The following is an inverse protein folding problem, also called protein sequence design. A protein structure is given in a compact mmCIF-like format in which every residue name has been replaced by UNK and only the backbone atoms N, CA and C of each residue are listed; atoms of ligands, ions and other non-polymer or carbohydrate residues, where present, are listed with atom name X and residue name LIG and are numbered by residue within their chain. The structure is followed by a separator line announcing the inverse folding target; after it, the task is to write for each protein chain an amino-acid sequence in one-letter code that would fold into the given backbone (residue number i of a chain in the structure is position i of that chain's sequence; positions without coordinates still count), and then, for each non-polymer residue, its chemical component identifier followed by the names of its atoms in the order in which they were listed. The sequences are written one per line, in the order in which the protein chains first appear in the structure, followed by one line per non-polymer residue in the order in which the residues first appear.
data_IF_851311707262
#
_entry.id   IF_851311707262
#
_cell.length_a   1.000
_cell.length_b   1.000
_cell.length_c   1.000
_cell.angle_alpha   90.00
_cell.angle_beta   90.00
_cell.angle_gamma   90.00
#
_symmetry.space_group_name_H-M   'P 1'
#
loop_
_entity.id
_entity.type
_entity.pdbx_description
1 polymer ?
#
# COMPACT_ATOMS: atom_id res chain seq x y z
N UNK A 1 13.66 24.03 16.65
CA UNK A 1 13.28 22.23 16.97
C UNK A 1 14.97 22.17 17.45
N UNK A 2 15.55 21.37 18.68
CA UNK A 2 16.94 20.81 19.22
C UNK A 2 16.96 19.53 18.02
N UNK A 3 18.48 19.54 17.72
CA UNK A 3 19.19 18.34 16.64
C UNK A 3 18.44 17.26 17.44
N UNK A 4 17.96 17.16 18.43
CA UNK A 4 18.16 15.70 19.70
C UNK A 4 16.74 15.47 18.77
N UNK A 5 15.82 16.25 19.09
CA UNK A 5 14.24 15.72 18.76
C UNK A 5 14.31 15.49 17.14
N UNK A 6 14.62 16.10 16.17
CA UNK A 6 14.87 15.53 15.26
C UNK A 6 16.14 14.34 14.96
N UNK A 7 16.37 13.84 15.78
CA UNK A 7 17.05 12.59 15.13
C UNK A 7 16.02 11.41 16.00
N UNK A 8 15.74 11.66 17.26
CA UNK A 8 14.47 10.57 17.85
C UNK A 8 13.53 10.45 16.54
N UNK A 9 12.91 11.48 16.20
CA UNK A 9 11.69 11.31 14.90
C UNK A 9 11.80 10.82 13.86
N UNK A 10 13.42 10.70 13.69
CA UNK A 10 14.01 9.97 12.29
C UNK A 10 14.28 8.54 12.56
N UNK A 11 14.59 8.39 14.07
CA UNK A 11 14.66 7.00 14.23
C UNK A 11 13.31 6.45 14.80
N UNK A 12 12.15 6.93 15.15
CA UNK A 12 10.81 6.28 15.61
C UNK A 12 10.01 6.07 14.17
N UNK A 13 10.08 7.00 13.27
CA UNK A 13 9.31 7.14 12.13
C UNK A 13 9.64 5.52 11.49
N UNK A 14 10.43 4.68 10.91
CA UNK A 14 10.81 3.48 10.58
C UNK A 14 10.22 2.40 11.55
N UNK A 15 10.24 2.88 12.54
CA UNK A 15 9.71 2.03 13.29
C UNK A 15 7.88 1.52 13.43
N UNK A 16 7.47 2.75 13.50
CA UNK A 16 6.03 2.92 13.76
C UNK A 16 5.59 2.60 12.35
N UNK A 17 6.28 2.74 10.48
CA UNK A 17 6.15 2.09 9.73
C UNK A 17 6.35 0.43 9.45
N UNK A 18 7.39 -0.08 10.35
CA UNK A 18 7.22 -1.67 9.99
C UNK A 18 6.02 -2.29 11.36
N UNK A 19 5.61 -1.14 12.36
CA UNK A 19 4.40 -1.67 13.16
C UNK A 19 3.08 -1.81 12.71
N UNK A 20 3.07 -0.44 11.46
CA UNK A 20 2.06 -0.43 10.92
C UNK A 20 1.60 -1.72 9.53
N UNK A 21 2.89 -2.11 9.01
CA UNK A 21 2.63 -2.95 7.83
C UNK A 21 2.65 -4.43 8.84
N UNK A 22 3.08 -4.62 9.88
CA UNK A 22 2.91 -5.82 10.41
C UNK A 22 1.21 -6.10 10.68
N UNK A 23 0.90 -4.98 11.32
CA UNK A 23 -0.64 -4.77 11.74
C UNK A 23 -1.55 -5.28 10.90
N UNK A 24 -1.49 -4.14 9.30
CA UNK A 24 -2.18 -4.06 8.37
C UNK A 24 -2.36 -5.77 7.26
N UNK A 25 -0.79 -6.41 7.08
CA UNK A 25 -0.25 -7.88 6.94
C UNK A 25 -1.52 -8.88 7.34
N UNK A 26 -1.43 -8.22 9.33
CA UNK A 26 -2.18 -9.92 9.59
C UNK A 26 -3.30 -9.31 9.58
N UNK A 27 -4.12 -8.22 9.57
CA UNK A 27 -5.59 -7.73 9.87
C UNK A 27 -6.44 -7.23 8.97
N UNK A 28 -5.73 -6.68 7.81
CA UNK A 28 -6.69 -6.12 6.77
C UNK A 28 -6.85 -7.76 5.61
N UNK A 29 -8.28 -7.69 5.54
CA UNK A 29 -8.86 -8.56 4.67
C UNK A 29 -9.31 -7.80 3.39
N UNK A 30 -9.26 -6.78 3.09
CA UNK A 30 -9.81 -6.24 2.17
C UNK A 30 -8.95 -6.03 1.21
N UNK A 31 -9.23 -5.09 -0.55
CA UNK A 31 -8.11 -4.56 -1.20
C UNK A 31 -7.09 -3.64 -1.00
N UNK A 32 -6.08 -3.55 -1.90
CA UNK A 32 -5.58 -2.92 -1.55
C UNK A 32 -5.69 -1.01 -1.98
N UNK A 33 -6.41 -0.52 -2.67
CA UNK A 33 -7.07 0.18 -2.55
C UNK A 33 -8.14 0.43 -1.54
N UNK A 34 -8.97 -0.09 -1.39
CA UNK A 34 -9.72 -0.28 0.23
C UNK A 34 -8.80 0.44 1.10
N UNK A 35 -7.97 -0.58 1.29
CA UNK A 35 -6.53 -0.15 2.83
C UNK A 35 -6.15 1.14 2.22
N UNK A 36 -5.52 1.60 0.88
CA UNK A 36 -5.18 3.27 0.71
C UNK A 36 -5.77 4.19 1.07
N UNK A 37 -7.05 4.16 0.61
CA UNK A 37 -8.78 4.60 0.96
C UNK A 37 -9.07 5.13 2.60
N UNK A 38 -8.88 3.82 3.18
CA UNK A 38 -8.82 3.81 4.76
C UNK A 38 -8.30 4.74 5.26
N UNK A 39 -6.15 4.39 4.90
CA UNK A 39 -5.22 5.05 5.03
C UNK A 39 -5.71 6.38 5.18
N UNK A 40 -5.55 6.93 4.15
CA UNK A 40 -5.57 8.26 3.67
C UNK A 40 -6.65 8.82 4.42
N UNK A 41 -8.24 8.69 4.69
CA UNK A 41 -8.71 9.60 5.51
C UNK A 41 -8.57 9.35 6.96
N UNK A 42 -8.32 8.13 7.39
CA UNK A 42 -7.88 8.18 8.79
C UNK A 42 -6.72 9.03 9.16
N UNK A 43 -6.03 9.01 8.22
CA UNK A 43 -4.53 10.04 8.33
C UNK A 43 -4.92 11.10 8.19
N UNK A 44 -6.00 11.76 7.23
CA UNK A 44 -6.56 12.84 7.37
C UNK A 44 -7.01 13.46 8.01
N UNK A 45 -7.74 13.25 8.70
CA UNK A 45 -8.74 13.22 10.09
C UNK A 45 -7.69 13.20 11.33
N UNK A 46 -6.49 12.56 11.26
CA UNK A 46 -5.74 13.03 12.82
C UNK A 46 -5.01 14.50 12.23
N UNK A 47 -4.50 14.46 11.08
CA UNK A 47 -3.73 15.78 10.87
C UNK A 47 -4.86 16.86 11.09
N UNK A 48 -6.00 16.46 10.77
CA UNK A 48 -7.18 17.71 11.10
C UNK A 48 -7.01 17.89 12.68
N UNK A 49 -7.32 17.25 13.41
CA UNK A 49 -7.29 17.51 14.60
C UNK A 49 -5.65 18.18 15.27
N UNK A 50 -4.92 17.17 14.99
CA UNK A 50 -3.38 17.94 15.10
C UNK A 50 -3.18 19.75 14.43
N UNK A 51 -3.39 19.57 13.42
CA UNK A 51 -3.54 21.36 12.80
C UNK A 51 -4.09 22.12 13.60
N UNK A 52 -5.66 21.83 13.96
CA UNK A 52 -6.68 22.76 14.63
C UNK A 52 -5.78 22.89 16.04
N UNK A 53 -4.97 21.95 16.79
CA UNK A 53 -4.34 21.87 18.15
C UNK A 53 -3.29 22.79 17.94
N UNK A 54 -2.52 22.74 16.94
CA UNK A 54 -1.31 23.22 17.09
C UNK A 54 -1.57 25.37 16.65
N UNK A 55 -2.68 25.18 15.43
CA UNK A 55 -2.89 26.68 15.16
C UNK A 55 -3.50 27.28 16.73
N UNK A 56 -4.69 26.68 17.23
CA UNK A 56 -5.41 27.11 18.52
C UNK A 56 -4.19 27.39 19.44
N UNK A 57 -3.40 26.19 19.80
CA UNK A 57 -2.68 26.53 21.14
C UNK A 57 -1.47 26.83 21.16
N UNK A 58 -0.77 26.84 19.85
CA UNK A 58 0.81 26.44 19.37
C UNK A 58 1.42 28.10 18.88
N UNK A 59 0.66 28.05 17.45
CA UNK A 59 0.89 29.27 16.27
C UNK A 59 -0.07 30.61 16.93
N UNK A 60 -0.70 30.64 17.57
CA UNK A 60 -1.54 31.61 17.41
C UNK A 60 -2.29 32.54 15.84
N UNK A 61 -3.53 33.11 16.25
CA UNK A 61 -4.21 33.76 14.46
C UNK A 61 -2.82 34.53 13.94
N UNK A 62 -2.65 33.57 13.04
CA UNK A 62 -1.60 34.09 11.84
C UNK A 62 -2.27 35.35 11.14
N UNK A 63 -1.80 36.58 10.51
CA UNK A 63 -2.18 37.35 9.85
C UNK A 63 -1.67 37.29 8.19
N UNK A 64 -0.77 36.51 8.27
CA UNK A 64 -0.75 35.91 6.95
C UNK A 64 -1.42 35.28 6.20
N UNK A 65 -1.82 35.43 5.10
CA UNK A 65 -2.93 34.39 4.61
C UNK A 65 -2.35 33.15 3.59
N UNK A 66 -1.83 32.10 5.11
CA UNK A 66 -1.57 30.81 4.28
C UNK A 66 -1.75 30.39 3.50
N UNK A 67 -3.37 30.00 3.67
CA UNK A 67 -4.22 29.09 2.28
C UNK A 67 -4.67 30.27 0.80
N UNK A 68 -3.77 29.99 0.65
CA UNK A 68 -4.04 30.64 -1.07
C UNK A 68 -4.37 29.93 -1.60
N UNK A 69 -5.37 29.53 -2.52
CA UNK A 69 -5.70 28.94 -4.08
C UNK A 69 -4.89 28.48 -4.89
N UNK A 70 -3.74 29.13 -4.98
CA UNK A 70 -2.10 28.37 -5.83
C UNK A 70 -1.86 27.34 -4.64
N UNK A 71 -1.64 27.65 -3.53
CA UNK A 71 -0.94 26.80 -2.48
C UNK A 71 -1.45 25.50 -2.41
N UNK A 72 -3.05 25.94 -2.36
CA UNK A 72 -3.74 24.31 -2.06
C UNK A 72 -3.60 23.65 -3.24
N UNK A 73 -4.21 24.61 -4.29
CA UNK A 73 -4.14 23.62 -5.28
C UNK A 73 -2.49 23.06 -6.02
N UNK A 74 -1.59 23.84 -5.78
CA UNK A 74 -0.33 22.99 -5.88
C UNK A 74 0.05 21.82 -4.90
N UNK A 75 -0.91 21.48 -3.80
CA UNK A 75 -0.79 20.51 -2.72
C UNK A 75 -1.91 19.10 -3.49
N UNK A 76 -2.87 20.07 -4.04
CA UNK A 76 -3.69 18.88 -4.41
C UNK A 76 -2.90 17.96 -5.90
N UNK A 77 -2.15 19.03 -6.65
CA UNK A 77 -1.58 18.32 -7.44
C UNK A 77 -0.47 17.41 -6.67
N UNK A 78 0.37 18.19 -6.09
CA UNK A 78 1.42 16.53 -5.47
C UNK A 78 0.55 15.50 -4.92
N UNK A 79 -0.77 15.71 -4.49
CA UNK A 79 -1.35 14.19 -4.07
C UNK A 79 -1.98 13.43 -5.04
N UNK A 80 -2.18 13.92 -6.15
CA UNK A 80 -2.47 12.99 -7.15
C UNK A 80 -1.03 12.30 -7.90
N UNK A 81 -0.26 13.09 -8.37
CA UNK A 81 1.22 12.50 -8.69
C UNK A 81 1.26 11.48 -7.02
N UNK A 82 1.88 11.91 -6.46
CA UNK A 82 2.69 11.24 -5.39
C UNK A 82 1.93 9.97 -5.06
N UNK A 83 0.80 10.62 -4.33
CA UNK A 83 -0.56 9.64 -3.68
C UNK A 83 -1.27 8.90 -4.31
N UNK A 84 -1.91 9.39 -5.36
CA UNK A 84 -2.99 8.64 -5.96
C UNK A 84 -2.45 7.72 -7.10
N UNK A 85 -1.77 8.75 -7.83
CA UNK A 85 -0.82 7.59 -9.09
C UNK A 85 -0.08 6.91 -8.39
N UNK A 86 1.24 7.89 -7.97
CA UNK A 86 2.22 7.10 -7.14
C UNK A 86 1.91 5.42 -6.61
N UNK A 87 0.63 5.47 -5.30
CA UNK A 87 0.40 4.10 -4.96
C UNK A 87 -0.23 3.35 -5.84
N UNK A 88 -0.78 3.49 -7.24
CA UNK A 88 -1.11 2.77 -7.83
C UNK A 88 -0.21 2.14 -8.27
N UNK A 89 0.46 2.44 -9.03
CA UNK A 89 2.06 2.28 -9.68
C UNK A 89 2.60 1.34 -8.63
N UNK A 90 2.76 2.08 -6.94
CA UNK A 90 3.58 1.37 -6.19
C UNK A 90 2.93 -0.14 -5.75
N UNK A 91 1.72 0.05 -5.78
CA UNK A 91 1.00 -1.43 -5.37
C UNK A 91 0.94 -2.44 -6.85
N UNK A 92 0.92 -2.02 -7.67
CA UNK A 92 1.35 -3.12 -9.37
C UNK A 92 2.72 -3.48 -9.25
N UNK A 93 4.15 -2.41 -9.21
CA UNK A 93 5.09 -2.62 -8.81
C UNK A 93 5.09 -3.44 -7.78
N UNK A 94 4.66 -3.98 -6.73
CA UNK A 94 4.82 -4.83 -5.40
C UNK A 94 4.03 -5.79 -5.75
N UNK A 95 2.93 -6.18 -6.38
CA UNK A 95 1.92 -6.87 -6.93
C UNK A 95 3.38 -8.13 -7.94
N UNK A 96 4.39 -7.62 -8.23
CA UNK A 96 5.03 -8.12 -10.15
C UNK A 96 5.77 -8.09 -9.02
N UNK A 97 7.21 -7.44 -8.26
CA UNK A 97 8.82 -7.60 -7.67
C UNK A 97 8.13 -8.18 -6.23
N UNK A 98 7.42 -8.20 -5.41
CA UNK A 98 7.06 -8.41 -4.22
C UNK A 98 7.67 -7.61 -3.47
N UNK A 99 7.50 -7.12 -2.01
CA UNK A 99 7.83 -6.16 -1.10
C UNK A 99 8.99 -5.91 -1.03
N UNK A 100 9.72 -6.61 -0.85
CA UNK A 100 11.45 -6.59 -0.53
C UNK A 100 12.01 -5.85 -1.89
N UNK A 101 11.81 -6.23 -2.95
CA UNK A 101 12.44 -5.67 -4.25
C UNK A 101 12.05 -4.14 -4.80
N UNK A 102 10.68 -3.80 -4.35
CA UNK A 102 10.03 -2.96 -4.21
C UNK A 102 10.67 -1.81 -3.76
N UNK A 103 10.85 -1.89 -2.19
CA UNK A 103 11.42 -1.26 -0.92
C UNK A 103 12.94 -1.42 -1.43
N UNK A 104 13.23 -1.73 -1.98
CA UNK A 104 14.84 -1.82 -2.61
C UNK A 104 14.82 -0.46 -3.46
N UNK A 105 13.94 -0.41 -4.37
CA UNK A 105 13.90 0.72 -5.44
C UNK A 105 13.47 1.85 -4.69
N UNK A 106 12.29 2.10 -3.73
CA UNK A 106 11.94 3.12 -3.26
C UNK A 106 13.06 3.54 -2.35
N UNK A 107 14.01 3.05 -1.81
CA UNK A 107 15.32 3.56 -1.38
C UNK A 107 15.97 4.77 -2.22
N UNK A 108 15.42 4.95 -3.65
CA UNK A 108 16.43 5.83 -4.41
C UNK A 108 14.99 7.56 -4.11
N UNK A 109 14.22 7.53 -3.67
CA UNK A 109 13.50 8.38 -3.15
C UNK A 109 14.36 9.56 -2.73
N UNK A 110 14.79 9.58 -2.09
CA UNK A 110 15.64 10.81 -0.87
C UNK A 110 16.86 11.58 -2.07
N UNK A 111 17.12 10.18 -2.94
CA UNK A 111 18.43 11.05 -3.84
C UNK A 111 18.01 11.55 -5.11
N UNK A 112 16.75 10.88 -6.02
CA UNK A 112 15.95 11.87 -6.78
C UNK A 112 15.40 12.90 -6.30
N UNK A 113 14.93 13.39 -4.42
CA UNK A 113 14.37 14.14 -3.85
C UNK A 113 15.31 15.12 -3.89
N UNK A 114 17.01 15.05 -3.74
CA UNK A 114 17.77 15.75 -3.36
C UNK A 114 18.50 16.06 -4.43
N UNK A 115 18.63 15.63 -6.03
CA UNK A 115 18.94 16.11 -7.27
C UNK A 115 17.78 16.75 -7.41
N UNK A 116 16.54 16.99 -7.53
CA UNK A 116 15.66 17.24 -8.10
C UNK A 116 15.44 18.52 -7.20
N UNK A 117 15.22 19.04 -5.83
CA UNK A 117 15.54 19.96 -5.13
C UNK A 117 16.66 20.79 -5.72
N UNK A 118 18.06 20.79 -5.57
CA UNK A 118 19.05 21.18 -6.41
C UNK A 118 18.55 21.73 -7.93
N UNK A 119 18.09 21.03 -8.62
CA UNK A 119 17.69 21.68 -9.82
C UNK A 119 16.53 22.63 -10.30
N UNK A 120 15.46 22.23 -9.35
CA UNK A 120 14.34 22.40 -9.22
C UNK A 120 13.79 23.55 -8.56
N UNK A 121 14.49 23.75 -7.04
CA UNK A 121 14.72 24.36 -6.12
C UNK A 121 15.64 25.69 -5.53
N UNK A 122 16.49 25.37 -6.54
CA UNK A 122 17.81 26.47 -6.01
C UNK A 122 18.26 25.85 -4.92
N UNK A 123 18.33 24.62 -4.10
CA UNK A 123 18.55 24.17 -3.07
C UNK A 123 20.14 23.80 -3.12
N UNK A 124 21.33 24.16 -2.47
CA UNK A 124 22.38 24.05 -2.27
C UNK A 124 22.61 22.84 -1.42
N UNK A 125 22.95 21.38 -1.83
CA UNK A 125 23.40 20.32 -0.42
C UNK A 125 24.15 20.81 -0.08
N UNK A 126 24.38 20.77 1.30
CA UNK A 126 25.70 20.90 1.96
C UNK A 126 26.65 19.72 1.07
N UNK A 127 27.67 19.97 1.42
CA UNK A 127 28.89 18.45 1.08
C UNK A 127 29.10 17.24 2.05
N UNK A 128 28.29 17.79 3.31
CA UNK A 128 28.17 16.52 3.89
C UNK A 128 27.27 15.41 3.99
N UNK A 129 26.16 16.26 3.66
CA UNK A 129 24.90 15.90 3.25
C UNK A 129 24.76 14.78 2.15
N UNK A 130 25.92 15.29 1.13
CA UNK A 130 26.06 14.36 -0.32
C UNK A 130 26.97 12.80 0.27
N UNK A 131 27.83 13.17 1.09
CA UNK A 131 28.53 11.91 2.04
C UNK A 131 27.55 11.35 2.57
N UNK A 132 26.60 11.76 3.51
CA UNK A 132 25.97 10.77 4.50
C UNK A 132 24.66 10.19 3.27
N UNK A 133 24.47 11.09 2.26
CA UNK A 133 23.21 10.15 1.33
C UNK A 133 23.88 9.14 0.53
N UNK A 134 25.13 9.22 0.15
CA UNK A 134 25.99 7.66 -0.46
C UNK A 134 25.51 6.69 0.02
N UNK A 135 26.36 6.85 1.52
CA UNK A 135 26.55 6.23 2.42
C UNK A 135 25.17 5.03 2.32
N UNK A 136 24.31 6.00 2.75
CA UNK A 136 22.72 5.88 2.72
C UNK A 136 22.32 4.80 1.46
N UNK A 137 23.11 5.29 0.29
CA UNK A 137 22.67 3.93 -1.09
C UNK A 137 23.36 2.59 -0.72
N UNK A 138 24.63 2.56 -0.34
CA UNK A 138 25.49 1.94 -0.39
C UNK A 138 24.99 0.71 0.75
N UNK A 139 24.46 1.41 2.16
CA UNK A 139 23.98 0.20 3.45
C UNK A 139 22.67 -0.04 2.37
N UNK A 140 21.46 0.27 2.14
CA UNK A 140 20.56 -0.04 1.40
C UNK A 140 20.62 -0.70 0.28
N UNK A 141 21.41 -0.68 -0.37
CA UNK A 141 21.82 -1.76 -1.52
C UNK A 141 22.04 -2.89 -1.10
N UNK A 142 23.52 -3.27 -0.12
CA UNK A 142 23.51 -3.98 0.26
C UNK A 142 22.88 -5.34 1.23
N UNK A 143 21.69 -4.50 2.02
CA UNK A 143 20.64 -5.20 2.59
C UNK A 143 19.78 -5.90 1.66
N UNK A 144 19.86 -5.12 0.05
CA UNK A 144 18.48 -5.28 -0.44
C UNK A 144 19.31 -6.45 -1.57
N UNK A 145 20.61 -6.43 -1.99
CA UNK A 145 21.64 -7.52 -2.42
C UNK A 145 21.59 -9.34 -1.42
N UNK A 146 21.59 -9.00 -0.44
CA UNK A 146 21.53 -10.11 0.19
C UNK A 146 20.87 -11.79 -0.33
N UNK A 147 21.32 -12.23 -0.94
CA UNK A 147 20.04 -13.53 -1.52
C UNK A 147 19.72 -14.61 -0.28
N UNK A 148 18.50 -14.64 -0.44
CA UNK A 148 18.11 -15.95 0.72
C UNK A 148 18.84 -17.09 0.25
N UNK A 149 19.46 -17.71 1.28
CA UNK A 149 20.19 -18.66 1.23
C UNK A 149 18.77 -19.86 1.69
N UNK A 150 18.21 -20.26 0.12
CA UNK A 150 16.70 -21.49 0.99
C UNK A 150 17.86 -22.42 1.58
N UNK A 151 17.72 -22.53 2.72
CA UNK A 151 18.07 -23.82 3.65
C UNK A 151 16.63 -24.56 4.12
N UNK A 152 16.61 -25.96 3.17
CA UNK A 152 15.20 -26.61 3.49
C UNK A 152 15.01 -26.13 4.90
N UNK A 153 13.84 -26.26 4.94
CA UNK A 153 13.36 -26.04 6.58
C UNK A 153 13.62 -27.75 6.81
N UNK A 154 13.96 -28.35 8.27
CA UNK A 154 12.93 -29.81 8.15
C UNK A 154 12.20 -30.69 8.02
N UNK A 155 10.87 -29.43 7.45
CA UNK A 155 9.63 -29.87 6.67
C UNK A 155 9.81 -30.39 5.27
N UNK A 156 10.68 -29.36 5.06
CA UNK A 156 11.04 -29.90 2.97
C UNK A 156 12.17 -31.48 3.32
N UNK A 157 12.91 -31.59 4.43
CA UNK A 157 13.32 -32.94 4.12
C UNK A 157 12.65 -33.95 4.70
N UNK A 158 11.21 -33.49 5.36
CA UNK A 158 10.36 -34.67 5.80
C UNK A 158 9.22 -35.09 5.15
N UNK A 159 9.22 -33.88 3.90
CA UNK A 159 7.99 -33.93 2.71
C UNK A 159 8.96 -34.76 1.65
N UNK A 160 10.39 -34.59 0.98
CA UNK A 160 11.15 -35.05 0.44
C UNK A 160 11.31 -36.69 0.67
N UNK A 161 11.48 -37.27 2.15
CA UNK A 161 11.21 -38.12 2.41
C UNK A 161 10.16 -38.90 2.12
N UNK A 162 9.04 -38.65 2.29
CA UNK A 162 7.89 -39.00 2.60
C UNK A 162 7.09 -39.50 0.68
N UNK A 163 7.69 -38.36 -0.03
CA UNK A 163 7.36 -38.33 -1.38
C UNK A 163 8.14 -39.49 -1.87
N UNK A 164 9.75 -39.79 -1.46
CA UNK A 164 10.46 -41.08 -2.00
C UNK A 164 10.03 -42.50 -1.64
N UNK A 165 9.36 -42.55 -0.05
CA UNK A 165 9.05 -43.53 0.24
C UNK A 165 7.49 -43.96 0.22
N UNK A 166 6.89 -43.10 -0.38
CA UNK A 166 4.99 -43.26 -0.60
C UNK A 166 4.56 -44.24 -1.85
N UNK A 167 5.39 -44.72 -2.57
CA UNK A 167 4.60 -45.53 -3.51
C UNK A 167 5.49 -46.80 -2.74
N UNK A 168 4.54 -47.44 -1.86
CA UNK A 168 4.78 -48.80 -1.51
C UNK A 168 4.80 -49.43 -0.03
N UNK A 169 3.74 -49.71 0.56
CA UNK A 169 4.06 -50.06 1.80
C UNK A 169 3.74 -49.32 3.04
N UNK A 170 2.40 -49.75 4.14
CA UNK A 170 1.90 -49.00 4.87
C UNK A 170 0.74 -49.28 5.09
N UNK A 171 -0.35 -49.85 4.87
CA UNK A 171 -1.34 -50.39 5.25
C UNK A 171 -0.78 -51.27 6.53
N UNK A 172 -1.12 -51.24 7.61
CA UNK A 172 -1.13 -51.97 9.11
C UNK A 172 -0.21 -51.29 10.00
N UNK A 173 -0.46 -51.23 11.13
CA UNK A 173 0.36 -50.60 12.62
C UNK A 173 -0.21 -49.49 12.80
N UNK A 174 -1.00 -49.19 13.32
CA UNK A 174 -1.12 -49.53 14.93
C UNK A 174 -2.86 -48.71 15.31
N UNK A 175 -3.64 -50.16 15.78
CA UNK A 175 -4.82 -49.99 16.33
C UNK A 175 -4.51 -50.36 18.21
N UNK A 176 -5.04 -49.78 18.77
CA UNK A 176 -5.19 -50.55 20.05
C UNK A 176 -4.42 -50.05 21.22
N UNK A 177 -5.41 -49.00 22.32
CA UNK A 177 -5.82 -48.99 23.54
C UNK A 177 -6.60 -48.19 23.95
N UNK A 178 -8.08 -48.28 24.45
CA UNK A 178 -9.24 -48.30 25.14
C UNK A 178 -8.86 -47.14 26.14
N UNK A 179 -9.72 -46.50 26.78
CA UNK A 179 -11.14 -46.75 27.28
C UNK A 179 -11.92 -45.32 28.22
N UNK A 180 -13.12 -45.53 28.14
CA UNK A 180 -14.21 -44.77 28.71
C UNK A 180 -14.70 -42.97 28.35
N UNK A 181 -16.32 -43.91 27.68
CA UNK A 181 -17.31 -43.02 28.56
C UNK A 181 -17.32 -41.52 28.64
N UNK A 182 -18.13 -40.65 27.74
CA UNK A 182 -19.06 -39.81 27.86
C UNK A 182 -18.94 -38.55 26.70
N UNK A 183 -20.43 -38.65 26.29
CA UNK A 183 -20.91 -37.65 24.98
C UNK A 183 -21.16 -38.20 23.52
N UNK A 184 -21.80 -38.47 22.97
CA UNK A 184 -21.64 -39.41 21.73
C UNK A 184 -22.35 -38.08 20.72
N UNK A 185 -22.83 -37.19 21.26
CA UNK A 185 -22.97 -35.84 19.86
C UNK A 185 -21.85 -34.95 20.14
N UNK A 186 -20.71 -34.78 20.99
CA UNK A 186 -19.68 -34.41 21.09
C UNK A 186 -18.34 -34.45 19.96
N UNK A 187 -17.92 -36.03 19.79
CA UNK A 187 -17.20 -36.83 19.10
C UNK A 187 -17.29 -36.08 17.22
N UNK A 188 -18.56 -36.09 16.93
CA UNK A 188 -19.30 -36.30 15.68
C UNK A 188 -19.04 -34.59 15.18
N UNK A 189 -19.03 -33.78 16.15
CA UNK A 189 -18.67 -32.46 15.78
C UNK A 189 -17.47 -31.93 15.97
N UNK A 190 -16.21 -32.75 16.45
CA UNK A 190 -15.11 -32.11 17.14
C UNK A 190 -14.31 -33.30 15.63
N UNK A 191 -14.85 -34.10 14.99
CA UNK A 191 -14.60 -35.10 13.98
C UNK A 191 -14.75 -34.55 12.76
N UNK A 192 -15.83 -33.81 12.39
CA UNK A 192 -16.08 -32.90 11.53
C UNK A 192 -15.30 -31.66 11.52
N UNK A 193 -14.75 -31.40 12.67
CA UNK A 193 -14.26 -30.00 12.59
C UNK A 193 -12.61 -30.43 12.09
N UNK A 194 -12.29 -31.46 12.88
CA UNK A 194 -11.15 -31.46 12.41
C UNK A 194 -10.51 -32.05 11.17
N UNK A 195 -11.64 -32.72 10.30
CA UNK A 195 -12.02 -32.76 8.76
C UNK A 195 -11.88 -31.71 8.31
N UNK A 196 -12.76 -30.44 8.57
CA UNK A 196 -12.56 -29.42 8.06
C UNK A 196 -11.47 -28.36 8.33
N UNK A 197 -11.25 -28.58 9.59
CA UNK A 197 -9.54 -28.48 9.43
C UNK A 197 -8.61 -28.77 8.62
N UNK A 198 -8.63 -30.17 8.65
CA UNK A 198 -7.61 -30.82 7.62
C UNK A 198 -7.82 -30.61 6.03
N UNK A 199 -9.37 -30.18 5.60
CA UNK A 199 -9.37 -29.66 4.56
C UNK A 199 -8.81 -28.38 4.18
N UNK A 200 -9.03 -27.12 5.16
CA UNK A 200 -8.84 -25.93 4.92
C UNK A 200 -7.12 -25.83 5.23
N UNK A 201 -6.35 -26.39 6.13
CA UNK A 201 -4.81 -26.35 6.20
C UNK A 201 -4.31 -27.35 4.53
N UNK A 202 -4.82 -28.10 4.04
CA UNK A 202 -4.42 -28.59 2.59
C UNK A 202 -4.53 -27.66 1.37
N UNK A 203 -6.13 -26.83 1.62
CA UNK A 203 -6.01 -25.64 0.43
C UNK A 203 -5.06 -24.60 0.88
N UNK A 204 -4.85 -24.34 2.13
CA UNK A 204 -4.27 -23.24 2.11
C UNK A 204 -2.12 -23.65 1.56
N UNK A 205 -1.92 -25.06 2.26
CA UNK A 205 -0.72 -25.39 1.89
C UNK A 205 -0.64 -25.73 0.65
N UNK A 206 -1.69 -26.26 -0.19
CA UNK A 206 -1.79 -25.99 -1.63
C UNK A 206 -1.70 -24.75 -2.42
N UNK A 207 -2.37 -23.52 -2.04
CA UNK A 207 -2.35 -22.53 -2.51
C UNK A 207 -1.05 -21.91 -2.57
N UNK A 208 -0.07 -22.23 -1.11
CA UNK A 208 1.38 -21.86 -1.25
C UNK A 208 2.02 -22.71 -1.87
N UNK A 209 2.07 -23.74 -2.11
CA UNK A 209 2.53 -24.91 -2.60
C UNK A 209 2.74 -24.30 -4.15
N UNK A 210 0.94 -24.02 -4.73
CA UNK A 210 0.94 -23.52 -6.18
C UNK A 210 1.45 -21.90 -6.12
N UNK A 211 1.41 -21.01 -5.52
CA UNK A 211 2.28 -19.79 -5.38
C UNK A 211 3.29 -19.94 -5.51
N UNK A 212 4.33 -20.70 -4.82
CA UNK A 212 5.47 -21.29 -4.55
C UNK A 212 6.51 -21.27 -5.90
N UNK A 213 5.22 -22.89 -6.60
CA UNK A 213 5.72 -23.31 -7.77
C UNK A 213 5.22 -22.12 -9.21
N UNK A 214 4.50 -21.44 -9.35
CA UNK A 214 3.92 -20.08 -9.84
C UNK A 214 4.87 -19.43 -9.92
N UNK A 215 5.79 -19.01 -8.67
CA UNK A 215 7.24 -18.15 -8.50
C UNK A 215 7.86 -18.46 -9.52
N UNK A 216 8.39 -19.40 -9.76
CA UNK A 216 9.26 -20.08 -10.11
C UNK A 216 9.36 -19.93 -11.74
N UNK A 217 8.03 -19.12 -12.66
CA UNK A 217 8.40 -18.74 -13.95
C UNK A 217 7.57 -17.54 -13.97
N UNK A 218 8.25 -16.47 -13.32
CA UNK A 218 8.12 -14.91 -13.79
C UNK A 218 8.64 -14.99 -15.05
N UNK A 219 7.86 -14.73 -15.64
CA UNK A 219 8.40 -14.02 -17.06
C UNK A 219 9.11 -12.60 -17.13
N UNK A 220 10.07 -12.60 -18.15
CA UNK A 220 11.09 -11.82 -18.05
C UNK A 220 10.46 -10.46 -18.51
N UNK A 221 9.38 -10.43 -19.27
CA UNK A 221 8.52 -9.24 -19.67
C UNK A 221 7.78 -8.49 -18.15
N UNK A 222 7.55 -9.92 -17.33
CA UNK A 222 6.84 -9.15 -16.11
C UNK A 222 7.67 -8.70 -15.02
N UNK A 223 8.69 -9.06 -15.06
CA UNK A 223 9.94 -8.75 -14.16
C UNK A 223 10.21 -7.77 -14.24
N UNK A 224 10.53 -6.92 -15.85
CA UNK A 224 11.09 -5.48 -16.53
C UNK A 224 9.85 -4.89 -15.86
N UNK A 225 8.40 -5.12 -16.36
CA UNK A 225 7.07 -4.44 -16.16
C UNK A 225 7.32 -3.94 -14.21
N UNK A 226 7.30 -4.67 -13.66
CA UNK A 226 7.48 -4.36 -12.34
C UNK A 226 8.55 -3.56 -11.75
N UNK A 227 9.77 -3.72 -12.65
CA UNK A 227 11.16 -2.81 -12.35
C UNK A 227 10.52 -1.45 -12.67
N UNK A 228 9.84 -1.41 -14.21
CA UNK A 228 9.34 0.24 -14.88
C UNK A 228 8.46 0.75 -13.93
N UNK A 229 7.39 0.09 -13.40
CA UNK A 229 6.33 0.30 -12.43
C UNK A 229 7.48 0.97 -11.26
N UNK A 230 8.49 0.40 -10.47
CA UNK A 230 8.97 0.72 -9.51
C UNK A 230 9.42 1.83 -9.58
N UNK A 231 10.65 1.92 -10.56
CA UNK A 231 11.22 3.19 -11.10
C UNK A 231 10.19 4.59 -11.50
N UNK A 232 8.96 3.97 -12.08
CA UNK A 232 8.13 4.86 -12.69
C UNK A 232 7.47 5.92 -10.70
N UNK A 233 7.24 5.01 -10.34
CA UNK A 233 6.53 5.42 -8.70
C UNK A 233 7.75 6.46 -7.99
N UNK A 234 8.98 5.65 -8.13
CA UNK A 234 10.12 6.94 -7.49
C UNK A 234 9.82 8.11 -7.57
N UNK A 235 10.26 8.06 -9.25
CA UNK A 235 10.14 9.59 -10.09
C UNK A 235 8.43 10.58 -9.72
N UNK A 236 7.78 9.95 -9.99
CA UNK A 236 6.16 10.19 -9.30
C UNK A 236 6.19 10.61 -7.84
N UNK A 237 6.32 9.73 -7.03
CA UNK A 237 6.71 10.62 -5.93
C UNK A 237 7.44 11.56 -5.38
N UNK A 238 8.81 11.13 -5.76
CA UNK A 238 9.38 12.18 -5.74
C UNK A 238 9.14 13.67 -6.59
N UNK A 239 8.28 14.10 -7.82
CA UNK A 239 7.46 15.33 -8.25
C UNK A 239 6.78 15.49 -7.28
N UNK A 240 6.04 15.17 -6.40
CA UNK A 240 4.86 14.80 -5.30
C UNK A 240 5.57 15.79 -4.05
N UNK A 241 6.35 14.87 -4.01
CA UNK A 241 7.78 15.98 -2.70
C UNK A 241 7.89 17.40 -2.88
N UNK A 242 8.45 17.66 -4.41
CA UNK A 242 8.82 19.10 -4.93
C UNK A 242 7.85 20.28 -4.55
N UNK A 243 6.35 19.48 -5.07
CA UNK A 243 5.41 20.17 -5.31
C UNK A 243 5.06 20.56 -3.90
N UNK A 244 5.34 19.19 -2.86
CA UNK A 244 4.77 20.12 -1.88
C UNK A 244 5.43 20.69 -0.94
N UNK A 245 6.97 20.82 -0.89
CA UNK A 245 8.16 21.91 -0.54
C UNK A 245 7.87 23.28 -1.32
N UNK A 246 7.13 23.28 -2.57
CA UNK A 246 7.40 24.49 -3.67
C UNK A 246 6.00 25.03 -2.73
N UNK A 247 4.85 24.44 -2.48
CA UNK A 247 3.61 25.09 -2.56
C UNK A 247 3.38 25.23 -0.74
N UNK A 248 4.00 24.22 0.13
CA UNK A 248 3.79 24.07 1.45
C UNK A 248 4.33 25.24 2.21
N UNK A 249 5.64 25.86 1.67
CA UNK A 249 5.93 27.09 2.41
C UNK A 249 5.39 27.89 3.31
N UNK A 250 5.06 28.15 4.73
CA UNK A 250 4.17 28.89 5.45
C UNK A 250 3.46 27.92 5.99
N UNK A 251 3.21 26.86 5.61
CA UNK A 251 2.56 25.81 6.53
C UNK A 251 2.86 24.50 7.32
N UNK A 252 2.56 24.27 8.33
CA UNK A 252 2.92 23.37 9.38
C UNK A 252 3.07 21.87 7.91
N UNK A 253 3.55 21.02 8.95
CA UNK A 253 3.84 19.80 8.02
C UNK A 253 2.32 18.99 8.62
N UNK A 254 1.85 19.32 9.47
CA UNK A 254 0.23 18.78 9.61
C UNK A 254 -0.84 19.22 8.80
N UNK A 255 -0.95 20.27 8.13
CA UNK A 255 -1.55 21.21 7.37
C UNK A 255 -1.30 20.76 6.33
N UNK A 256 -0.51 20.86 5.64
CA UNK A 256 0.57 20.13 4.23
C UNK A 256 -0.06 18.87 4.30
N UNK A 257 0.26 17.63 5.09
CA UNK A 257 -0.55 16.61 4.72
C UNK A 257 -1.73 16.72 5.35
N UNK A 258 -2.67 17.33 5.57
CA UNK A 258 -3.84 17.13 5.50
C UNK A 258 -4.38 17.50 4.44
N UNK A 259 -4.04 18.50 3.97
CA UNK A 259 -4.85 18.86 2.25
C UNK A 259 -4.69 17.78 1.33
N UNK A 260 -2.95 17.07 1.61
CA UNK A 260 -2.67 15.87 1.04
C UNK A 260 -3.29 14.80 0.92
N UNK A 261 -3.65 14.35 1.94
CA UNK A 261 -4.07 13.01 2.66
C UNK A 261 -6.04 13.37 2.11
N UNK A 262 -6.10 14.26 2.60
CA UNK A 262 -7.45 14.68 2.58
C UNK A 262 -8.32 14.40 1.21
N UNK A 263 -7.34 15.22 0.37
CA UNK A 263 -7.59 15.23 -1.39
C UNK A 263 -7.44 14.12 -1.66
N UNK A 264 -6.85 13.22 -1.35
CA UNK A 264 -6.44 12.14 -1.95
C UNK A 264 -7.67 11.10 -1.20
N UNK A 265 -8.00 11.10 -0.16
CA UNK A 265 -8.81 10.60 0.93
C UNK A 265 -10.43 10.49 0.04
N UNK A 266 -10.79 11.73 -0.07
CA UNK A 266 -12.18 12.23 -0.50
C UNK A 266 -11.82 11.92 -2.15
N UNK A 267 -11.22 11.53 -3.09
CA UNK A 267 -10.87 11.43 -4.58
C UNK A 267 -11.12 9.93 -4.57
N UNK A 268 -10.78 9.18 -3.53
CA UNK A 268 -10.56 7.84 -3.98
C UNK A 268 -12.27 6.86 -3.08
N UNK A 269 -13.08 7.88 -2.38
CA UNK A 269 -13.85 8.13 -2.15
C UNK A 269 -15.13 8.03 -2.78
N UNK A 270 -15.12 9.28 -3.72
CA UNK A 270 -15.75 10.15 -4.77
C UNK A 270 -15.49 8.61 -6.35
N UNK A 271 -14.17 8.11 -6.68
CA UNK A 271 -13.96 7.08 -7.42
C UNK A 271 -15.22 5.87 -6.93
N UNK A 272 -14.86 5.38 -5.62
CA UNK A 272 -16.18 4.04 -5.32
C UNK A 272 -17.29 4.57 -5.42
N UNK A 273 -17.93 5.67 -5.30
CA UNK A 273 -18.96 6.63 -5.85
C UNK A 273 -19.88 6.29 -7.08
N UNK A 274 -19.00 6.95 -7.79
CA UNK A 274 -18.90 6.82 -9.23
C UNK A 274 -18.82 5.51 -9.78
N UNK A 275 -18.91 4.32 -8.90
CA UNK A 275 -19.00 2.79 -9.60
C UNK A 275 -20.21 3.10 -9.43
N UNK A 276 -21.27 3.18 -8.73
CA UNK A 276 -22.53 3.28 -7.99
C UNK A 276 -23.91 2.95 -9.40
N UNK A 277 -23.72 4.16 -10.08
CA UNK A 277 -24.19 3.90 -11.82
C UNK A 277 -23.58 2.63 -12.21
N UNK A 278 -22.65 2.38 -12.01
CA UNK A 278 -21.71 1.13 -12.94
C UNK A 278 -21.87 -0.67 -12.84
N UNK A 279 -22.73 -0.35 -11.48
CA UNK A 279 -23.61 -1.12 -10.92
C UNK A 279 -24.30 -1.45 -10.83
N UNK A 280 -25.30 -0.47 -11.06
CA UNK A 280 -26.93 -0.11 -11.28
C UNK A 280 -27.62 -0.37 -12.19
N UNK A 281 -26.58 -0.27 -13.19
CA UNK A 281 -27.34 -0.72 -14.77
C UNK A 281 -27.01 -2.18 -14.71
N UNK A 282 -26.01 -3.29 -14.63
CA UNK A 282 -25.56 -4.95 -14.53
C UNK A 282 -26.52 -5.24 -13.80
N UNK A 283 -26.96 -4.64 -12.27
CA UNK A 283 -27.85 -4.95 -11.56
C UNK A 283 -29.01 -4.93 -11.85
N UNK A 284 -30.01 -3.57 -12.77
CA UNK A 284 -30.86 -3.29 -12.74
C UNK A 284 -31.11 -4.34 -14.15
N UNK A 285 -30.57 -4.65 -15.33
CA UNK A 285 -30.26 -5.79 -16.08
C UNK A 285 -30.82 -7.41 -15.56
N UNK A 286 -30.16 -7.60 -14.18
CA UNK A 286 -30.09 -9.30 -13.68
C UNK A 286 -31.24 -9.02 -12.92
N UNK A 287 -31.86 -8.23 -12.20
CA UNK A 287 -32.81 -7.94 -11.22
C UNK A 287 -34.20 -7.78 -12.17
N UNK A 288 -34.11 -6.67 -13.05
CA UNK A 288 -35.59 -6.17 -13.54
C UNK A 288 -35.62 -7.14 -14.98
N UNK A 289 -34.48 -7.20 -15.54
CA UNK A 289 -34.64 -7.84 -16.83
C UNK A 289 -34.40 -6.90 -18.02
N UNK A 290 -34.31 -5.24 -17.31
CA UNK A 290 -34.61 -3.98 -18.49
C UNK A 290 -33.16 -3.94 -18.67
N UNK A 291 -33.12 -3.78 -20.63
CA UNK A 291 -31.45 -3.65 -21.14
C UNK A 291 -31.18 -2.09 -20.81
N UNK A 292 -29.95 -2.18 -20.71
CA UNK A 292 -29.62 -1.05 -20.38
C UNK A 292 -29.33 0.11 -21.85
N UNK A 293 -30.05 1.01 -21.94
CA UNK A 293 -29.63 1.90 -23.42
C UNK A 293 -28.52 2.34 -23.33
N UNK A 294 -28.43 2.55 -24.75
CA UNK A 294 -26.63 3.35 -25.05
C UNK A 294 -26.26 4.28 -24.59
N UNK A 295 -27.86 5.25 -24.62
CA UNK A 295 -28.02 6.20 -23.66
C UNK A 295 -27.51 6.17 -22.11
N UNK A 296 -27.48 5.18 -21.17
CA UNK A 296 -27.53 5.28 -20.18
C UNK A 296 -26.03 4.45 -19.34
N UNK A 297 -25.07 3.47 -20.49
CA UNK A 297 -24.01 3.31 -20.92
C UNK A 297 -23.15 4.82 -20.97
N UNK A 298 -23.60 5.47 -22.11
CA UNK A 298 -22.65 6.63 -22.40
C UNK A 298 -22.64 8.20 -21.36
N UNK A 299 -23.78 7.77 -20.77
CA UNK A 299 -24.06 8.97 -19.49
C UNK A 299 -23.19 8.42 -18.45
N UNK A 300 -23.29 6.93 -17.77
CA UNK A 300 -22.22 6.61 -16.75
C UNK A 300 -20.78 6.97 -16.64
N UNK A 301 -20.32 6.67 -18.54
CA UNK A 301 -18.95 7.05 -18.88
C UNK A 301 -18.83 8.45 -18.56
N UNK A 302 -20.05 9.35 -19.23
CA UNK A 302 -20.01 10.68 -18.84
C UNK A 302 -19.83 11.30 -17.75
N UNK A 303 -20.54 10.27 -16.72
CA UNK A 303 -20.44 11.12 -15.15
C UNK A 303 -19.20 10.95 -14.56
N UNK A 304 -18.47 9.50 -15.13
CA UNK A 304 -16.94 9.12 -14.63
C UNK A 304 -16.24 10.18 -14.85
N UNK A 305 -16.14 10.36 -16.44
CA UNK A 305 -15.17 11.78 -16.80
C UNK A 305 -15.91 12.83 -16.19
N UNK A 306 -17.08 13.04 -15.60
CA UNK A 306 -17.45 14.81 -14.95
C UNK A 306 -16.89 14.45 -13.52
N UNK A 307 -17.13 13.73 -13.20
CA UNK A 307 -16.17 13.08 -11.80
C UNK A 307 -14.88 14.00 -11.75
N UNK A 308 -13.84 13.33 -12.57
CA UNK A 308 -12.24 13.47 -12.92
C UNK A 308 -12.49 14.73 -13.41
N UNK A 309 -13.18 15.42 -13.99
CA UNK A 309 -13.24 16.44 -14.43
C UNK A 309 -13.36 17.82 -13.02
N UNK A 310 -14.44 17.38 -12.82
CA UNK A 310 -14.84 18.28 -11.11
C UNK A 310 -13.66 18.23 -10.49
N UNK A 311 -13.02 17.74 -9.84
CA UNK A 311 -12.18 16.94 -8.89
C UNK A 311 -10.81 17.56 -9.64
N UNK A 312 -10.50 18.27 -10.78
CA UNK A 312 -9.55 19.49 -11.37
C UNK A 312 -10.63 20.95 -11.32
N UNK A 313 -11.33 20.97 -11.65
CA UNK A 313 -12.50 22.00 -11.62
C UNK A 313 -12.70 22.50 -11.03
N UNK A 314 -13.38 22.40 -9.70
CA UNK A 314 -13.50 22.72 -8.11
C UNK A 314 -12.64 23.82 -7.42
N UNK A 315 -11.44 23.87 -8.42
CA UNK A 315 -10.53 25.21 -7.35
C UNK A 315 -10.26 26.21 -8.22
N UNK A 316 -11.14 26.32 -9.65
CA UNK A 316 -11.12 28.06 -10.30
C UNK A 316 -11.97 28.98 -10.43
N UNK A 317 -12.61 28.52 -9.48
CA UNK A 317 -14.05 29.48 -9.07
C UNK A 317 -14.08 29.63 -7.22
N UNK A 318 -13.06 30.15 -6.78
CA UNK A 318 -12.67 30.91 -4.93
C UNK A 318 -12.01 31.53 -5.08
#
# INVERSE_FOLDING_TARGET
MSFVLGVISALTAPFLVVVGFIVWDNHWNGTAFALNMYKCNMTAIGFLIVSIFVRQFILGPSTEEIFTSQKIGGLMVSSTIGILIGDWVWLEGMRLLGSRKIIVVDSLKPFLAAFLGEVFLDERLERGAIIGLILTVLGVALVGLEKEDHHPTKSDKDEETIESAGVGAGTEIFNNERTVLTGKDKDVQQQQQQHQQRQSSKVVVDSYAQQRKNRGKQSTKEFIYGLVMAILNVVLHTFGVLLTKKYGVGMTTFEINLIRFGFAGISLLLTLESIGPLYSLPLSYILQGDRPTVRACFGAALAVIGIIVLSFKGITES
#
